data_IF_118936871034
#
_entry.id   IF_118936871034
#
_cell.length_a   1.000
_cell.length_b   1.000
_cell.length_c   1.000
_cell.angle_alpha   90.00
_cell.angle_beta   90.00
_cell.angle_gamma   90.00
#
_symmetry.space_group_name_H-M   'P 1'
#
loop_
_entity.id
_entity.type
_entity.pdbx_description
1 polymer ?
#
# COMPACT_ATOMS: atom_id res chain seq x y z
N UNK A 1 34.51 7.14 -11.91
CA UNK A 1 33.53 6.57 -11.44
C UNK A 1 32.10 6.48 -12.20
N UNK A 2 31.51 7.44 -11.87
CA UNK A 2 30.15 8.52 -12.79
C UNK A 2 30.10 7.69 -13.77
N UNK A 3 31.07 8.07 -14.98
CA UNK A 3 31.13 7.39 -16.30
C UNK A 3 31.16 5.96 -16.91
N UNK A 4 32.19 5.64 -15.55
CA UNK A 4 32.52 4.03 -15.68
C UNK A 4 31.07 3.51 -15.57
N UNK A 5 30.71 3.96 -14.60
CA UNK A 5 28.84 3.33 -13.70
C UNK A 5 27.93 3.70 -15.45
N UNK A 6 27.79 5.04 -15.94
CA UNK A 6 26.74 5.30 -17.13
C UNK A 6 26.41 4.49 -18.03
N UNK A 7 28.22 3.71 -17.96
CA UNK A 7 28.46 2.59 -19.42
C UNK A 7 28.33 1.36 -18.91
N UNK A 8 27.32 1.05 -17.82
CA UNK A 8 27.11 -0.11 -17.36
C UNK A 8 26.14 -0.57 -16.56
N UNK A 9 24.96 -0.71 -16.95
CA UNK A 9 23.58 -0.43 -16.57
C UNK A 9 23.43 -1.15 -15.51
N UNK A 10 23.60 -2.58 -15.33
CA UNK A 10 23.66 -4.09 -14.44
C UNK A 10 24.19 -3.42 -13.61
N UNK A 11 25.24 -2.75 -13.59
CA UNK A 11 26.05 -2.34 -12.14
C UNK A 11 25.65 -1.26 -11.37
N UNK A 12 24.86 0.12 -12.86
CA UNK A 12 24.12 1.26 -11.79
C UNK A 12 22.77 0.77 -11.29
N UNK A 13 22.18 -0.25 -11.95
CA UNK A 13 20.59 -0.40 -11.10
C UNK A 13 21.05 -1.24 -10.03
N UNK A 14 22.27 -2.11 -10.07
CA UNK A 14 22.43 -2.84 -8.35
C UNK A 14 23.28 -1.86 -7.05
N UNK A 15 23.37 -0.97 -8.00
CA UNK A 15 23.91 0.07 -6.78
C UNK A 15 22.57 1.38 -6.47
N UNK A 16 21.78 1.26 -7.61
CA UNK A 16 20.43 2.03 -7.34
C UNK A 16 19.33 1.12 -6.14
N UNK A 17 19.57 -0.31 -6.33
CA UNK A 17 18.63 -1.44 -5.46
C UNK A 17 19.44 -1.24 -4.22
N UNK A 18 20.64 -1.32 -4.11
CA UNK A 18 21.24 -1.26 -2.66
C UNK A 18 21.16 0.24 -1.84
N UNK A 19 21.16 1.65 -2.52
CA UNK A 19 20.12 2.12 -1.84
C UNK A 19 19.07 2.52 -1.29
N UNK A 20 18.47 1.72 -1.89
CA UNK A 20 16.98 1.93 -1.50
C UNK A 20 15.98 0.45 -0.85
N UNK A 21 17.22 -0.29 -1.04
CA UNK A 21 16.76 -1.32 0.24
C UNK A 21 17.90 -1.42 1.26
N UNK A 22 18.47 -0.21 1.58
CA UNK A 22 19.31 -0.54 3.03
C UNK A 22 18.08 -0.02 4.07
N UNK A 23 17.19 1.24 3.96
CA UNK A 23 15.78 1.28 4.59
C UNK A 23 14.58 0.61 5.00
N UNK A 24 14.87 -0.20 3.91
CA UNK A 24 13.43 -1.41 3.74
C UNK A 24 14.06 -2.14 4.45
N UNK A 25 15.22 -3.16 4.69
CA UNK A 25 15.43 -4.08 5.21
C UNK A 25 16.49 -4.26 6.41
N UNK A 26 17.36 -3.10 6.58
CA UNK A 26 18.40 -3.15 7.19
C UNK A 26 18.15 -1.79 8.56
N UNK A 27 18.67 -1.89 9.57
CA UNK A 27 18.72 -0.51 10.38
C UNK A 27 19.23 0.46 10.11
N UNK A 28 19.61 0.24 8.92
CA UNK A 28 21.04 0.64 8.00
C UNK A 28 20.65 2.70 8.34
N UNK A 29 21.43 3.23 8.88
CA UNK A 29 21.30 5.02 9.28
C UNK A 29 21.45 5.83 7.95
N UNK A 30 20.45 7.12 7.87
CA UNK A 30 20.14 7.56 6.73
C UNK A 30 21.87 8.01 6.68
N UNK A 31 22.82 7.72 5.25
CA UNK A 31 24.06 7.98 4.82
C UNK A 31 25.48 7.47 4.91
N UNK A 32 24.71 5.59 5.02
CA UNK A 32 25.84 4.51 4.34
C UNK A 32 26.13 3.94 2.76
N UNK A 33 25.21 4.77 2.47
CA UNK A 33 24.97 4.40 0.84
C UNK A 33 25.82 5.39 0.20
N UNK A 34 26.76 4.95 -0.68
CA UNK A 34 27.55 5.56 -1.83
C UNK A 34 26.66 6.50 -2.95
N UNK A 35 25.32 6.51 -2.99
CA UNK A 35 24.57 7.30 -3.83
C UNK A 35 23.54 7.71 -2.97
N UNK A 36 23.88 9.46 -3.61
CA UNK A 36 22.86 10.61 -2.66
C UNK A 36 21.28 10.36 -3.06
N UNK A 37 21.04 8.60 -2.78
CA UNK A 37 19.58 8.72 -3.32
C UNK A 37 18.82 8.74 -1.88
N UNK A 38 17.82 9.00 -1.59
CA UNK A 38 16.83 8.96 -0.26
C UNK A 38 15.55 8.32 -0.51
N UNK A 39 15.35 7.17 0.35
CA UNK A 39 13.94 6.83 0.23
C UNK A 39 13.20 7.44 1.06
N UNK A 40 12.01 8.01 1.25
CA UNK A 40 11.50 8.36 2.17
C UNK A 40 10.04 7.23 1.98
N UNK A 41 10.09 5.96 3.15
CA UNK A 41 9.01 5.54 3.78
C UNK A 41 7.89 6.13 4.25
N UNK A 42 6.83 6.28 4.16
CA UNK A 42 5.76 7.24 4.99
C UNK A 42 4.80 5.87 5.82
N UNK A 43 5.17 6.55 7.23
CA UNK A 43 4.18 5.38 8.10
C UNK A 43 2.92 5.92 7.99
N UNK A 44 2.26 4.45 7.52
CA UNK A 44 0.91 4.69 7.22
C UNK A 44 0.00 4.13 8.41
N UNK A 45 -0.81 4.85 8.80
CA UNK A 45 -2.04 5.03 9.62
C UNK A 45 -3.26 5.25 9.48
N UNK A 46 -4.48 3.86 9.76
CA UNK A 46 -5.79 3.87 9.93
C UNK A 46 -6.12 2.70 11.04
N UNK A 47 -7.29 3.35 12.08
CA UNK A 47 -7.87 1.71 12.56
C UNK A 47 -8.21 0.95 11.66
N UNK A 48 -7.63 -0.66 11.68
CA UNK A 48 -7.85 -1.45 11.30
C UNK A 48 -6.59 -1.65 9.76
N UNK A 49 -6.18 -1.07 9.65
CA UNK A 49 -4.91 -1.36 8.63
C UNK A 49 -4.24 -2.10 8.66
N UNK A 50 -3.75 -2.68 9.69
CA UNK A 50 -2.97 -3.93 9.87
C UNK A 50 -3.70 -5.07 9.49
N UNK A 51 -4.90 -5.18 9.19
CA UNK A 51 -5.27 -6.28 8.81
C UNK A 51 -6.16 -6.46 7.61
N UNK A 52 -5.91 -5.14 6.71
CA UNK A 52 -6.44 -4.94 5.53
C UNK A 52 -5.95 -6.13 4.63
N UNK A 53 -6.41 -6.00 3.92
CA UNK A 53 -5.71 -7.44 2.54
C UNK A 53 -4.79 -6.55 1.72
N UNK A 54 -4.59 -5.72 1.72
CA UNK A 54 -3.31 -4.41 0.96
C UNK A 54 -2.12 -4.81 2.31
N UNK A 55 -2.52 -4.59 3.68
CA UNK A 55 -1.52 -4.33 4.52
C UNK A 55 -0.84 -6.02 4.66
N UNK A 56 -1.61 -7.21 4.49
CA UNK A 56 -1.19 -8.27 4.54
C UNK A 56 -0.39 -8.91 3.36
N UNK A 57 -0.79 -8.60 1.96
CA UNK A 57 -0.42 -8.37 0.73
C UNK A 57 1.21 -8.01 0.78
N UNK A 58 1.65 -6.83 1.26
CA UNK A 58 2.67 -5.92 1.37
C UNK A 58 3.46 -6.67 2.12
N UNK A 59 2.83 -6.95 3.59
CA UNK A 59 4.13 -8.14 4.42
C UNK A 59 4.91 -9.14 3.92
N UNK A 60 3.15 -10.24 3.28
CA UNK A 60 4.07 -11.09 2.51
C UNK A 60 5.11 -10.53 1.09
N UNK A 61 4.97 -9.74 0.80
CA UNK A 61 5.68 -9.00 -0.15
C UNK A 61 7.04 -8.93 0.65
N UNK A 62 7.27 -8.63 1.81
CA UNK A 62 8.26 -7.84 1.99
C UNK A 62 9.35 -9.34 2.83
N UNK A 63 8.87 -10.35 3.43
CA UNK A 63 8.69 -11.54 3.92
C UNK A 63 9.70 -12.62 3.13
N UNK A 64 8.72 -11.95 1.93
CA UNK A 64 9.42 -13.05 0.48
C UNK A 64 10.79 -12.18 0.02
N UNK A 65 10.89 -11.40 0.11
CA UNK A 65 11.89 -10.28 -0.34
C UNK A 65 13.30 -11.30 0.95
N UNK A 66 12.76 -10.53 2.33
CA UNK A 66 13.99 -10.73 3.33
C UNK A 66 14.20 -11.96 3.39
N UNK A 67 13.65 -13.44 3.05
CA UNK A 67 14.06 -14.53 3.08
C UNK A 67 14.75 -14.74 2.15
N UNK A 68 15.14 -13.92 0.85
CA UNK A 68 16.40 -14.17 -0.42
C UNK A 68 17.61 -13.31 0.00
N UNK A 69 17.42 -12.07 0.70
CA UNK A 69 18.38 -10.87 1.04
C UNK A 69 19.60 -11.42 2.22
N UNK A 70 20.46 -11.89 2.34
CA UNK A 70 21.78 -11.74 3.17
C UNK A 70 21.09 -10.88 4.54
N UNK A 71 21.51 -12.00 5.55
CA UNK A 71 20.96 -10.89 7.21
C UNK A 71 22.13 -10.08 7.28
N UNK A 72 23.11 -10.43 6.85
CA UNK A 72 24.35 -8.88 6.68
C UNK A 72 24.16 -8.47 5.33
N UNK A 73 23.79 -6.90 6.36
CA UNK A 73 24.18 -6.14 5.54
C UNK A 73 25.46 -5.64 4.82
N UNK A 74 26.73 -5.98 5.05
CA UNK A 74 27.57 -5.87 4.06
C UNK A 74 27.76 -6.60 3.04
N UNK A 75 26.83 -7.59 3.41
CA UNK A 75 27.01 -8.84 2.30
C UNK A 75 26.16 -8.41 1.13
N UNK A 76 25.27 -7.52 1.13
CA UNK A 76 23.96 -7.13 0.07
C UNK A 76 24.65 -6.63 -1.31
N UNK A 77 25.79 -5.93 -1.23
CA UNK A 77 26.25 -5.17 -2.35
C UNK A 77 26.76 -5.95 -3.06
N UNK A 78 27.28 -7.23 -2.85
CA UNK A 78 28.05 -8.42 -3.72
C UNK A 78 26.79 -9.47 -3.49
N UNK A 79 25.67 -9.97 -3.17
CA UNK A 79 24.90 -10.40 -3.64
C UNK A 79 24.06 -9.56 -4.83
N UNK A 80 23.99 -8.35 -4.76
CA UNK A 80 23.18 -7.27 -5.74
C UNK A 80 23.59 -7.68 -7.08
N UNK A 81 25.35 -7.60 -7.17
CA UNK A 81 26.27 -8.10 -8.24
C UNK A 81 26.33 -9.29 -9.00
N UNK A 82 25.83 -10.35 -8.54
CA UNK A 82 25.66 -11.86 -8.52
C UNK A 82 23.81 -11.95 -9.13
N UNK A 83 23.40 -11.26 -8.93
CA UNK A 83 22.25 -11.27 -9.59
C UNK A 83 21.49 -10.99 -10.89
N UNK A 84 20.44 -11.42 -11.63
CA UNK A 84 20.36 -11.10 -13.23
C UNK A 84 19.41 -9.80 -12.51
N UNK A 85 18.96 -9.43 -13.94
CA UNK A 85 18.23 -7.86 -14.06
C UNK A 85 17.13 -8.34 -13.71
N UNK A 86 16.21 -9.90 -13.74
CA UNK A 86 15.07 -9.93 -13.38
C UNK A 86 14.95 -9.78 -11.92
N UNK A 87 15.86 -10.49 -10.96
CA UNK A 87 15.21 -10.01 -9.63
C UNK A 87 15.82 -8.58 -9.09
N UNK A 88 17.24 -7.97 -9.78
CA UNK A 88 17.31 -6.69 -8.99
C UNK A 88 15.77 -5.31 -9.71
N UNK A 89 15.28 -5.66 -10.70
CA UNK A 89 14.22 -5.11 -11.23
C UNK A 89 13.15 -5.36 -9.70
N UNK A 90 12.77 -6.40 -9.64
CA UNK A 90 12.00 -7.05 -8.58
C UNK A 90 12.21 -6.55 -7.15
N UNK A 91 13.28 -6.41 -6.82
CA UNK A 91 13.79 -5.61 -5.60
C UNK A 91 13.33 -4.28 -5.81
N UNK A 92 13.87 -3.26 -7.04
CA UNK A 92 13.68 -1.74 -6.79
C UNK A 92 12.11 -1.29 -7.25
N UNK A 93 11.14 -2.48 -8.08
CA UNK A 93 10.06 -2.08 -7.92
C UNK A 93 9.54 -2.15 -6.41
N UNK A 94 9.42 -3.27 -5.85
CA UNK A 94 9.33 -3.50 -3.88
C UNK A 94 10.01 -2.56 -3.36
N UNK A 95 10.98 -1.81 -3.56
CA UNK A 95 11.77 -0.69 -2.38
C UNK A 95 10.73 0.88 -3.17
N UNK A 96 10.60 1.42 -4.06
CA UNK A 96 9.63 2.22 -4.99
C UNK A 96 8.46 2.23 -4.40
N UNK A 97 7.63 0.65 -4.37
CA UNK A 97 6.42 0.82 -4.05
C UNK A 97 6.29 1.02 -2.36
N UNK A 98 7.18 0.81 -1.38
CA UNK A 98 6.95 1.08 -0.39
C UNK A 98 7.10 2.66 -0.10
N UNK A 99 7.83 3.84 -0.77
CA UNK A 99 7.71 5.04 -0.91
C UNK A 99 6.47 5.76 -1.29
N UNK A 100 5.50 5.58 -2.28
CA UNK A 100 4.26 5.39 -2.35
C UNK A 100 3.46 6.33 -0.84
N UNK A 101 3.35 7.29 -1.11
CA UNK A 101 2.41 8.63 -0.26
C UNK A 101 1.39 8.35 -0.25
N UNK A 102 0.47 8.62 0.84
CA UNK A 102 -0.86 8.30 1.02
C UNK A 102 -1.45 9.60 0.44
N UNK A 103 -0.94 10.81 -0.18
CA UNK A 103 -1.47 12.08 -0.47
C UNK A 103 -2.28 11.91 -1.81
N UNK A 104 -3.64 12.62 -1.60
CA UNK A 104 -4.57 12.32 -2.69
C UNK A 104 -3.79 13.98 -3.99
N UNK A 105 -3.35 14.09 -4.52
CA UNK A 105 -3.18 14.79 -5.76
C UNK A 105 -2.84 14.24 -7.17
N UNK A 106 -2.77 14.95 -7.91
CA UNK A 106 -2.87 14.86 -9.49
C UNK A 106 -1.84 13.59 -9.94
N UNK A 107 -0.57 13.56 -9.01
CA UNK A 107 0.30 12.20 -9.36
C UNK A 107 0.02 11.02 -8.90
N UNK A 108 -0.71 11.23 -7.68
CA UNK A 108 -1.17 9.69 -6.99
C UNK A 108 -2.42 9.08 -8.14
N UNK A 109 -3.40 9.78 -8.56
CA UNK A 109 -4.12 9.96 -9.80
C UNK A 109 -3.66 9.21 -10.98
N UNK A 110 -2.97 9.83 -11.84
CA UNK A 110 -1.68 9.13 -12.65
C UNK A 110 -1.34 8.26 -12.39
N UNK A 111 -0.57 7.58 -11.02
CA UNK A 111 0.11 6.27 -10.79
C UNK A 111 -1.00 5.41 -10.44
N UNK A 112 -2.48 5.63 -9.82
CA UNK A 112 -3.46 4.62 -9.76
C UNK A 112 -4.21 4.52 -10.76
N UNK A 113 -4.26 5.56 -11.87
CA UNK A 113 -4.77 5.37 -13.39
C UNK A 113 -3.85 3.78 -14.17
N UNK A 114 -2.47 4.02 -13.90
CA UNK A 114 -1.46 3.71 -14.20
C UNK A 114 -1.38 2.03 -14.02
N UNK A 115 -1.23 1.84 -12.36
CA UNK A 115 -1.91 0.48 -12.32
C UNK A 115 -3.00 0.00 -11.81
N UNK A 116 -4.01 0.43 -13.01
CA UNK A 116 -5.61 0.36 -12.88
C UNK A 116 -6.23 -0.06 -11.93
N UNK A 117 -5.91 0.61 -11.13
CA UNK A 117 -6.47 0.24 -9.52
C UNK A 117 -7.67 0.54 -9.20
N UNK A 118 -8.24 -0.92 -8.84
CA UNK A 118 -9.68 -0.82 -8.16
C UNK A 118 -9.97 -0.85 -6.42
N UNK A 119 -10.18 0.03 -6.09
CA UNK A 119 -9.92 -0.46 -4.53
C UNK A 119 -11.07 -0.88 -4.05
N UNK A 120 -12.34 -1.37 -4.37
CA UNK A 120 -13.23 -2.18 -3.83
C UNK A 120 -12.29 -3.72 -4.16
N UNK A 121 -11.48 -4.12 -4.72
CA UNK A 121 -10.60 -5.03 -4.15
C UNK A 121 -9.62 -5.19 -2.93
N UNK A 122 -8.85 -3.94 -2.63
CA UNK A 122 -8.15 -3.61 -1.43
C UNK A 122 -8.96 -3.22 -0.17
N UNK A 123 -10.24 -2.85 -0.42
CA UNK A 123 -11.07 -1.97 0.85
C UNK A 123 -12.27 -2.36 0.86
N UNK A 124 -13.01 -2.95 1.90
CA UNK A 124 -14.21 -2.95 2.14
C UNK A 124 -14.77 -1.95 3.59
N UNK A 125 -16.43 -1.86 3.16
CA UNK A 125 -16.54 -1.21 4.56
C UNK A 125 -16.78 -1.80 5.94
N UNK A 126 -16.19 -1.57 7.00
CA UNK A 126 -15.96 -2.25 8.11
C UNK A 126 -16.81 -1.25 9.05
N UNK A 127 -16.79 -1.83 10.49
CA UNK A 127 -17.56 -0.99 11.98
C UNK A 127 -16.43 -0.09 12.12
N UNK A 128 -15.17 -0.64 12.37
CA UNK A 128 -13.89 0.30 12.57
C UNK A 128 -13.26 1.04 11.34
N UNK A 129 -13.37 0.40 10.25
CA UNK A 129 -13.25 1.30 8.97
C UNK A 129 -14.15 2.51 8.51
N UNK A 130 -15.39 2.72 8.45
CA UNK A 130 -16.37 3.51 7.93
C UNK A 130 -17.54 3.52 8.75
N UNK A 131 -18.35 2.67 9.23
CA UNK A 131 -19.22 2.80 9.52
C UNK A 131 -19.11 3.28 10.87
N UNK A 132 -18.64 3.18 11.58
CA UNK A 132 -18.30 3.28 13.65
C UNK A 132 -18.23 4.68 13.48
N UNK A 133 -17.92 5.63 12.47
CA UNK A 133 -17.11 7.19 12.39
C UNK A 133 -18.20 7.99 11.59
N UNK A 134 -19.17 7.70 11.02
CA UNK A 134 -20.20 8.46 9.75
C UNK A 134 -21.15 8.31 10.66
N UNK A 135 -22.19 9.71 10.19
CA UNK A 135 -23.70 9.72 11.26
C UNK A 135 -24.36 8.40 10.35
N UNK A 136 -25.54 8.18 11.64
CA UNK A 136 -26.87 7.60 11.04
C UNK A 136 -27.21 7.92 9.65
N UNK A 137 -27.42 8.71 8.99
CA UNK A 137 -27.76 9.38 7.74
C UNK A 137 -26.88 8.90 7.04
N UNK A 138 -25.22 9.21 6.75
CA UNK A 138 -24.29 8.48 6.28
C UNK A 138 -24.37 7.24 5.91
N UNK A 139 -24.99 6.23 7.34
CA UNK A 139 -24.99 4.83 6.98
C UNK A 139 -25.87 4.26 6.34
N UNK A 140 -26.73 4.79 6.41
CA UNK A 140 -28.49 4.90 5.18
C UNK A 140 -28.19 5.25 4.44
N UNK A 141 -27.56 6.48 3.81
CA UNK A 141 -27.20 6.34 2.27
C UNK A 141 -26.16 5.68 1.63
N UNK A 142 -25.62 5.26 2.35
CA UNK A 142 -24.04 3.90 2.06
C UNK A 142 -25.03 2.90 1.49
N UNK A 143 -25.95 2.52 2.67
CA UNK A 143 -26.84 1.38 2.21
C UNK A 143 -27.97 1.30 1.10
N UNK A 144 -28.25 2.67 0.99
CA UNK A 144 -29.04 2.87 -0.28
C UNK A 144 -28.53 2.68 -1.56
N UNK A 145 -27.54 3.13 -1.45
CA UNK A 145 -26.41 3.47 -2.80
C UNK A 145 -25.94 1.83 -3.26
N UNK A 146 -25.65 0.91 -2.06
CA UNK A 146 -25.48 -0.23 -1.90
C UNK A 146 -26.27 -1.22 -2.48
N UNK A 147 -27.08 -1.65 -1.58
CA UNK A 147 -28.63 -1.80 -1.86
C UNK A 147 -29.84 -1.43 -2.40
N UNK A 148 -30.44 -0.64 -1.46
CA UNK A 148 -31.79 -0.08 -1.79
C UNK A 148 -32.56 0.85 -0.63
N UNK A 149 -32.95 1.18 -0.87
CA UNK A 149 -33.82 2.58 0.08
C UNK A 149 -34.40 1.51 1.18
N UNK A 150 -34.94 0.20 0.34
CA UNK A 150 -36.12 -0.16 1.61
C UNK A 150 -35.32 -1.05 2.53
N UNK A 151 -33.79 -1.96 2.21
CA UNK A 151 -32.90 -2.23 2.74
C UNK A 151 -32.39 -0.99 3.88
N UNK A 152 -31.73 0.12 3.82
CA UNK A 152 -31.68 1.43 4.54
C UNK A 152 -33.20 1.80 5.62
N UNK A 153 -34.65 1.70 4.87
CA UNK A 153 -35.79 2.07 6.03
C UNK A 153 -35.95 1.06 6.75
N UNK A 154 -35.05 -0.62 6.89
CA UNK A 154 -35.19 -1.96 7.71
C UNK A 154 -34.09 -1.44 9.09
N UNK A 155 -33.07 -0.48 8.63
CA UNK A 155 -32.06 -0.05 9.55
C UNK A 155 -32.48 1.20 10.37
N UNK A 156 -33.32 1.98 10.07
CA UNK A 156 -33.58 3.49 10.66
C UNK A 156 -33.44 3.66 11.88
N UNK A 157 -34.51 2.59 12.62
CA UNK A 157 -35.04 2.29 14.32
C UNK A 157 -34.07 1.91 15.05
N UNK A 158 -32.97 1.33 14.17
CA UNK A 158 -31.94 0.47 15.71
C UNK A 158 -30.48 1.98 15.88
N UNK A 159 -30.21 1.37 16.76
CA UNK A 159 -28.91 2.11 17.52
C UNK A 159 -27.72 2.36 16.56
N UNK A 160 -26.93 3.28 16.82
CA UNK A 160 -25.81 3.50 16.00
C UNK A 160 -25.11 2.69 15.90
N UNK A 161 -24.77 2.37 17.16
CA UNK A 161 -23.70 0.69 16.80
C UNK A 161 -24.11 -0.30 16.02
N UNK A 162 -25.39 -0.67 16.39
CA UNK A 162 -25.90 -1.78 15.93
C UNK A 162 -26.58 -1.54 14.14
N UNK A 163 -26.80 -0.34 14.12
CA UNK A 163 -26.43 0.26 12.64
C UNK A 163 -25.70 0.18 11.92
N UNK A 164 -24.68 0.13 12.13
CA UNK A 164 -23.02 -0.03 11.66
C UNK A 164 -23.12 -1.15 11.59
N UNK A 165 -23.20 -2.35 12.64
CA UNK A 165 -22.54 -3.41 12.44
C UNK A 165 -23.43 -4.21 11.35
N UNK A 166 -24.78 -4.07 11.25
CA UNK A 166 -25.79 -4.37 10.27
C UNK A 166 -25.60 -3.90 9.07
N UNK A 167 -25.03 -2.69 8.96
CA UNK A 167 -24.27 -1.89 7.30
C UNK A 167 -23.02 -2.61 6.82
N UNK A 168 -22.49 -2.86 7.74
CA UNK A 168 -21.00 -3.79 7.73
C UNK A 168 -21.36 -5.10 7.05
N UNK A 169 -22.12 -6.02 7.72
CA UNK A 169 -22.61 -7.06 7.05
C UNK A 169 -22.98 -6.80 5.75
N UNK A 170 -24.36 -5.98 5.62
CA UNK A 170 -24.63 -5.72 3.97
C UNK A 170 -23.95 -5.69 3.30
N UNK A 171 -23.01 -4.68 3.44
CA UNK A 171 -22.21 -4.21 2.14
C UNK A 171 -21.03 -4.84 2.41
N UNK A 172 -20.92 -6.04 2.86
CA UNK A 172 -19.71 -6.97 2.98
C UNK A 172 -19.51 -7.56 1.24
N UNK A 173 -18.43 -7.78 0.40
CA UNK A 173 -18.37 -8.06 -0.91
C UNK A 173 -19.13 -7.17 -1.60
N UNK A 174 -19.54 -6.03 -1.72
CA UNK A 174 -20.75 -5.47 -2.38
C UNK A 174 -19.83 -4.84 -3.32
N UNK A 175 -18.50 -4.51 -3.40
CA UNK A 175 -17.47 -3.44 -4.19
C UNK A 175 -17.93 -2.30 -3.80
N UNK A 176 -18.94 -2.03 -2.61
CA UNK A 176 -19.24 -0.33 -2.38
C UNK A 176 -18.15 0.33 -2.11
N UNK A 177 -17.91 1.71 -2.68
CA UNK A 177 -17.16 2.36 -1.81
C UNK A 177 -17.86 4.01 -1.75
N UNK A 178 -17.06 4.39 -0.39
CA UNK A 178 -17.12 5.91 0.01
C UNK A 178 -16.91 6.96 -1.25
N UNK A 179 -17.52 8.17 -1.33
CA UNK A 179 -17.09 8.57 -2.02
C UNK A 179 -16.05 9.28 -2.54
N UNK A 180 -15.31 9.63 -1.30
CA UNK A 180 -13.87 9.51 -0.95
C UNK A 180 -12.94 8.38 -1.52
N UNK A 181 -13.31 7.01 -1.34
CA UNK A 181 -12.53 6.04 -2.21
C UNK A 181 -13.02 6.27 -3.95
N UNK A 182 -13.83 6.77 -4.32
CA UNK A 182 -14.35 6.59 -5.60
C UNK A 182 -13.16 6.98 -6.75
N UNK A 183 -12.85 8.03 -6.01
CA UNK A 183 -11.47 9.02 -7.17
C UNK A 183 -10.13 8.35 -7.25
N UNK A 184 -10.40 7.55 -7.89
CA UNK A 184 -8.46 7.53 -8.89
C UNK A 184 -8.91 7.92 -10.04
#
# INVERSE_FOLDING_TARGET
>A
MRALLADRPTVALAAAVYALALPVFYEARSGESILALRLDIPYLRAEGIDDSPAMKATAQQHAAWQGRLPEDEAALWDWLLAQDNDTLTGLLTYCVACSVKPERNPAADHLAAALSLDMAQWWQPTVAGYFGRVSKPQILEAVTEAKSREAADRLADFKKSEMATRAAALLKDTGWLPSMLKAA
#
